data_IF_286092991132
#
_entry.id   IF_286092991132
#
_cell.length_a   1.000
_cell.length_b   1.000
_cell.length_c   1.000
_cell.angle_alpha   90.00
_cell.angle_beta   90.00
_cell.angle_gamma   90.00
#
_symmetry.space_group_name_H-M   'P 1'
#
loop_
_entity.id
_entity.type
_entity.pdbx_description
1 polymer ?
#
# COMPACT_ATOMS: atom_id res chain seq x y z
N UNK A 1 -14.26 14.44 -13.70
CA UNK A 1 -13.74 15.12 -12.82
C UNK A 1 -14.48 15.78 -11.77
N UNK A 2 -14.09 15.20 -10.61
CA UNK A 2 -15.15 15.39 -9.20
C UNK A 2 -13.84 17.00 -8.81
N UNK A 3 -15.30 18.21 -8.97
CA UNK A 3 -14.98 19.53 -8.36
C UNK A 3 -15.30 19.48 -7.38
N UNK A 4 -15.33 18.33 -6.10
CA UNK A 4 -15.75 18.35 -5.22
C UNK A 4 -14.97 19.02 -4.37
N UNK A 5 -13.40 18.74 -4.21
CA UNK A 5 -12.71 19.67 -3.52
C UNK A 5 -11.93 20.75 -4.45
N UNK A 6 -12.11 22.02 -4.76
CA UNK A 6 -11.38 23.41 -4.82
C UNK A 6 -10.32 23.11 -4.17
N UNK A 7 -9.09 23.02 -4.44
CA UNK A 7 -8.07 22.81 -3.79
C UNK A 7 -7.59 24.16 -2.94
N UNK A 8 -7.85 24.43 -1.86
CA UNK A 8 -8.07 25.69 -1.07
C UNK A 8 -6.58 26.17 -1.79
N UNK A 9 -6.96 26.85 -2.52
CA UNK A 9 -5.35 27.24 -3.36
C UNK A 9 -4.41 28.14 -2.55
N UNK A 10 -3.08 27.46 -1.70
CA UNK A 10 -2.34 27.94 -1.04
C UNK A 10 -2.07 28.15 0.49
N UNK A 11 -3.29 27.47 1.52
CA UNK A 11 -2.86 27.48 2.61
C UNK A 11 -3.16 26.13 3.20
N UNK A 12 -2.56 25.14 2.66
CA UNK A 12 -2.82 23.72 3.59
C UNK A 12 -2.51 23.76 4.62
N UNK A 13 -1.80 24.60 5.12
CA UNK A 13 -1.29 24.51 6.87
C UNK A 13 -1.97 25.32 7.18
N UNK A 14 -3.05 26.18 7.04
CA UNK A 14 -3.98 26.79 8.05
C UNK A 14 -4.84 25.91 9.53
N UNK A 15 -4.85 26.16 10.18
CA UNK A 15 -5.63 25.66 11.26
C UNK A 15 -6.79 25.83 10.98
N UNK A 16 -7.45 26.28 10.26
CA UNK A 16 -8.99 26.66 9.87
C UNK A 16 -9.34 26.32 8.86
N UNK A 17 -8.52 24.95 8.06
CA UNK A 17 -8.90 24.45 7.12
C UNK A 17 -10.53 23.35 7.14
N UNK A 18 -11.37 23.68 6.38
CA UNK A 18 -12.36 22.43 6.64
C UNK A 18 -12.03 21.44 5.65
N UNK A 19 -11.89 20.19 5.93
CA UNK A 19 -12.26 19.30 5.04
C UNK A 19 -13.25 19.05 3.91
N UNK A 20 -13.31 19.09 2.81
CA UNK A 20 -14.05 18.96 1.98
C UNK A 20 -15.26 17.97 1.83
N UNK A 21 -16.38 18.24 2.25
CA UNK A 21 -17.65 16.69 1.95
C UNK A 21 -18.07 16.42 3.47
N UNK A 22 -16.64 16.83 4.34
CA UNK A 22 -16.97 16.84 6.19
C UNK A 22 -18.05 18.25 6.09
N UNK A 23 -18.75 17.50 7.52
CA UNK A 23 -19.40 18.61 8.26
C UNK A 23 -18.91 19.71 9.01
N UNK A 24 -17.25 19.51 8.80
CA UNK A 24 -16.86 20.69 9.74
C UNK A 24 -15.70 20.34 10.24
N UNK A 25 -14.77 19.32 10.22
CA UNK A 25 -13.45 18.96 10.55
C UNK A 25 -12.89 20.00 10.30
N UNK A 26 -11.94 20.33 11.09
CA UNK A 26 -10.47 20.98 10.67
C UNK A 26 -9.11 20.28 10.72
N UNK A 27 -8.80 19.92 9.77
CA UNK A 27 -7.47 20.02 9.43
C UNK A 27 -6.07 20.35 10.47
N UNK A 28 -5.40 19.14 11.21
CA UNK A 28 -4.46 19.48 11.94
C UNK A 28 -3.02 19.62 11.28
N UNK A 29 -2.13 20.87 11.73
CA UNK A 29 -1.02 20.99 11.38
C UNK A 29 -0.02 19.66 11.80
N UNK A 30 0.82 18.96 10.26
CA UNK A 30 1.31 18.32 10.72
C UNK A 30 2.73 18.52 10.20
N UNK A 31 4.06 18.08 10.72
CA UNK A 31 5.36 18.41 10.12
C UNK A 31 5.41 17.94 8.47
N UNK A 32 6.20 19.10 7.92
CA UNK A 32 6.41 18.91 6.59
C UNK A 32 6.68 17.40 6.47
N UNK A 33 8.05 16.39 6.98
CA UNK A 33 8.41 15.28 7.02
C UNK A 33 6.63 14.39 7.23
N UNK A 34 6.46 14.87 7.78
CA UNK A 34 4.70 13.51 8.25
C UNK A 34 4.09 13.74 7.30
N UNK A 35 3.52 14.59 7.06
CA UNK A 35 3.08 15.02 5.56
C UNK A 35 3.54 14.72 4.30
N UNK A 36 4.43 14.56 3.88
CA UNK A 36 5.34 13.97 3.47
C UNK A 36 5.23 12.04 2.64
N UNK A 37 5.34 11.88 3.96
CA UNK A 37 5.19 10.03 4.24
C UNK A 37 3.76 10.07 3.99
N UNK A 38 3.02 11.13 4.51
CA UNK A 38 1.08 10.33 4.03
C UNK A 38 1.18 10.75 3.07
N UNK A 39 1.32 11.68 1.84
CA UNK A 39 1.62 11.50 0.44
C UNK A 39 2.27 10.28 0.25
N UNK A 40 3.33 10.17 0.36
CA UNK A 40 3.98 9.07 -0.31
C UNK A 40 3.24 7.53 -0.27
N UNK A 41 2.75 7.31 0.69
CA UNK A 41 2.54 6.14 1.19
C UNK A 41 1.26 5.85 0.52
N UNK A 42 0.30 7.02 0.72
CA UNK A 42 -1.25 6.36 -0.50
C UNK A 42 -0.32 6.08 -1.64
N UNK A 43 0.07 5.95 -2.55
CA UNK A 43 1.11 5.52 -3.57
C UNK A 43 -0.02 5.62 -5.09
N UNK A 44 -0.60 6.87 -4.64
CA UNK A 44 -1.61 7.29 -5.70
C UNK A 44 -1.07 8.50 -6.75
N UNK A 45 0.39 8.47 -7.06
CA UNK A 45 0.80 9.37 -7.95
C UNK A 45 -0.28 9.38 -8.92
N UNK A 46 -0.60 10.18 -9.76
CA UNK A 46 -1.10 10.21 -11.21
C UNK A 46 -2.70 9.48 -10.81
N UNK A 47 -3.35 9.15 -9.79
CA UNK A 47 -4.77 8.53 -9.94
C UNK A 47 -5.39 9.63 -9.39
N UNK A 48 -6.71 9.79 -10.20
CA UNK A 48 -7.53 10.60 -9.01
C UNK A 48 -7.94 10.40 -7.91
N UNK A 49 -8.24 10.48 -6.96
CA UNK A 49 -9.13 10.40 -5.55
C UNK A 49 -10.05 11.36 -5.10
N UNK A 50 -10.62 11.16 -4.67
CA UNK A 50 -12.39 11.47 -4.34
C UNK A 50 -11.89 13.41 -3.78
N UNK A 51 -10.81 13.49 -3.49
CA UNK A 51 -10.79 14.71 -2.15
C UNK A 51 -9.24 15.58 -3.48
N UNK A 52 -8.56 14.86 -3.98
CA UNK A 52 -7.44 15.46 -4.92
C UNK A 52 -7.39 14.52 -6.13
N UNK A 53 -6.97 15.07 -7.01
CA UNK A 53 -6.31 14.24 -7.88
C UNK A 53 -5.08 14.52 -7.98
N UNK A 54 -4.68 12.80 -8.77
CA UNK A 54 -2.92 12.61 -9.13
C UNK A 54 -2.30 13.33 -9.52
N UNK A 55 -2.34 14.38 -9.94
CA UNK A 55 -0.92 15.66 -10.64
C UNK A 55 -1.22 16.47 -9.37
N UNK A 56 -2.27 16.72 -8.62
CA UNK A 56 -2.33 17.89 -7.17
C UNK A 56 -1.10 16.98 -6.29
N UNK A 57 -1.32 15.03 -5.86
CA UNK A 57 -1.12 14.48 -5.40
C UNK A 57 0.87 14.91 -5.15
N UNK A 58 1.13 14.30 -6.78
CA UNK A 58 2.63 14.37 -7.19
C UNK A 58 3.06 15.96 -6.90
N UNK A 59 2.70 17.43 -7.72
CA UNK A 59 2.30 17.90 -7.46
C UNK A 59 3.70 18.60 -5.50
N UNK A 60 2.13 18.08 -4.45
CA UNK A 60 2.42 18.47 -2.70
C UNK A 60 4.14 17.34 -2.41
N UNK A 61 4.01 16.72 -2.97
CA UNK A 61 5.02 15.92 -3.01
C UNK A 61 6.76 17.00 -3.48
N UNK A 62 6.07 17.13 -4.47
CA UNK A 62 7.31 17.99 -4.88
C UNK A 62 7.82 19.27 -4.67
N UNK A 63 6.77 19.94 -3.91
CA UNK A 63 6.87 21.02 -3.33
C UNK A 63 7.36 20.69 -1.71
N UNK A 64 6.99 19.70 -0.84
CA UNK A 64 7.52 19.19 0.04
C UNK A 64 8.81 18.46 0.38
N UNK A 65 9.33 18.00 -0.40
CA UNK A 65 10.99 17.21 -0.51
C UNK A 65 11.87 18.62 -0.23
N UNK A 66 12.11 19.77 -0.57
CA UNK A 66 12.90 21.32 -0.40
C UNK A 66 13.16 21.64 0.77
N UNK A 67 11.48 21.11 1.58
CA UNK A 67 11.19 21.71 2.86
C UNK A 67 11.87 20.79 4.07
N UNK A 68 11.81 19.25 3.64
CA UNK A 68 12.12 18.59 4.82
C UNK A 68 14.10 18.50 4.31
N UNK A 69 14.57 17.75 5.57
CA UNK A 69 15.96 17.18 5.61
C UNK A 69 16.29 16.25 4.77
N UNK A 70 17.14 16.84 3.71
CA UNK A 70 17.67 15.57 2.77
C UNK A 70 18.03 13.88 2.99
N UNK A 71 18.34 14.10 4.38
CA UNK A 71 18.41 12.48 5.04
C UNK A 71 17.17 12.41 5.38
N UNK A 72 16.09 12.38 5.69
CA UNK A 72 14.70 12.26 6.21
C UNK A 72 14.35 11.70 4.71
N UNK A 73 14.13 12.64 3.46
CA UNK A 73 13.75 12.50 1.91
C UNK A 73 14.52 11.51 1.42
N UNK A 74 15.75 11.20 1.91
CA UNK A 74 16.41 9.68 1.05
C UNK A 74 16.19 8.46 1.93
N UNK A 75 16.16 8.85 3.62
CA UNK A 75 15.56 6.95 4.40
C UNK A 75 14.12 6.96 3.78
N UNK A 76 12.98 8.23 3.52
CA UNK A 76 11.79 7.50 3.59
C UNK A 76 11.89 6.93 1.79
N UNK A 77 12.46 7.21 0.90
CA UNK A 77 12.56 6.50 -0.37
C UNK A 77 12.98 5.24 -0.24
N UNK A 78 13.77 5.11 0.27
CA UNK A 78 14.07 3.80 0.45
C UNK A 78 13.28 2.75 1.62
N UNK A 79 12.30 3.48 2.64
CA UNK A 79 12.11 2.34 2.91
C UNK A 79 10.44 2.28 2.63
N UNK A 80 10.09 3.37 1.34
CA UNK A 80 8.96 3.18 0.40
C UNK A 80 8.71 2.18 -0.74
N UNK A 81 10.47 1.78 -0.53
CA UNK A 81 10.90 0.68 -1.48
C UNK A 81 11.00 -0.38 -0.85
N UNK A 82 11.96 -0.88 0.08
CA UNK A 82 12.13 -1.79 0.99
C UNK A 82 10.91 -2.08 1.88
N UNK A 83 10.16 -1.43 2.43
CA UNK A 83 9.09 -1.82 3.61
C UNK A 83 7.38 -2.08 3.00
N UNK A 84 7.48 -0.85 2.16
CA UNK A 84 5.97 -0.69 1.67
C UNK A 84 5.74 -1.42 0.14
N UNK A 85 6.89 -1.62 -0.26
CA UNK A 85 7.06 -2.25 -1.63
C UNK A 85 6.48 -0.95 -2.80
N UNK A 86 6.22 0.00 -2.32
CA UNK A 86 5.81 0.87 -3.62
C UNK A 86 6.77 0.70 -5.01
N UNK A 87 6.75 1.16 -6.45
CA UNK A 87 7.38 1.01 -7.50
C UNK A 87 7.56 2.09 -7.86
N UNK A 88 6.89 3.29 -7.56
CA UNK A 88 7.15 4.47 -8.94
C UNK A 88 7.54 5.17 -7.54
N UNK A 89 6.84 5.51 -6.72
CA UNK A 89 6.72 6.52 -5.43
C UNK A 89 7.97 6.79 -5.10
N UNK A 90 8.88 5.90 -4.91
CA UNK A 90 10.58 6.05 -4.33
C UNK A 90 10.98 6.20 -5.50
N UNK A 91 10.99 6.26 -6.58
CA UNK A 91 11.58 6.62 -8.07
C UNK A 91 11.24 8.03 -8.43
N UNK A 92 9.80 8.53 -7.85
CA UNK A 92 9.57 9.83 -8.01
C UNK A 92 10.51 11.03 -7.15
N UNK A 93 10.26 10.24 -6.03
CA UNK A 93 10.97 11.60 -4.73
C UNK A 93 12.51 10.98 -5.04
N UNK A 94 13.21 10.16 -5.61
CA UNK A 94 14.47 9.95 -6.33
C UNK A 94 15.14 11.55 -7.28
N UNK A 95 13.95 11.22 -7.72
CA UNK A 95 13.86 12.54 -9.69
C UNK A 95 13.86 13.59 -8.79
N UNK A 96 12.98 13.65 -8.13
CA UNK A 96 13.19 15.15 -7.45
C UNK A 96 13.84 15.70 -6.58
N UNK A 97 13.90 14.91 -5.85
CA UNK A 97 15.43 14.86 -5.31
C UNK A 97 16.74 15.44 -6.10
N UNK A 98 16.52 15.52 -6.97
CA UNK A 98 17.64 16.02 -8.65
C UNK A 98 17.39 17.55 -8.42
N UNK A 99 16.28 17.66 -7.81
CA UNK A 99 16.31 19.40 -8.53
C UNK A 99 16.70 20.53 -7.81
N UNK A 100 16.79 19.67 -6.39
CA UNK A 100 17.50 20.42 -5.19
C UNK A 100 18.98 20.36 -4.80
N UNK A 101 20.14 21.23 -4.77
CA UNK A 101 21.75 20.94 -4.57
C UNK A 101 21.57 20.39 -3.10
N UNK A 102 21.13 20.68 -2.40
CA UNK A 102 21.36 19.95 -1.01
C UNK A 102 20.38 18.52 -0.83
N UNK A 103 19.39 17.86 -1.70
CA UNK A 103 19.35 16.58 -1.78
C UNK A 103 19.75 16.05 -3.35
N UNK A 104 20.47 16.26 -3.66
CA UNK A 104 21.24 15.88 -5.00
C UNK A 104 21.81 15.10 -4.72
N UNK A 105 22.81 14.76 -3.84
CA UNK A 105 23.82 14.09 -3.38
C UNK A 105 23.90 12.71 -2.87
N UNK A 106 22.31 12.79 -2.04
CA UNK A 106 22.00 11.34 -1.55
C UNK A 106 21.28 10.58 -2.60
N UNK A 107 20.97 10.78 -4.12
CA UNK A 107 20.69 10.20 -4.95
C UNK A 107 21.62 8.88 -5.81
N UNK A 108 22.50 9.19 -5.72
CA UNK A 108 23.56 8.38 -6.21
C UNK A 108 23.56 6.94 -5.07
N UNK A 109 23.30 7.22 -3.66
CA UNK A 109 23.48 6.49 -2.78
C UNK A 109 21.87 5.46 -2.65
N UNK A 110 20.77 6.00 -2.76
CA UNK A 110 19.40 5.90 -2.67
C UNK A 110 19.30 4.92 -3.90
N UNK A 111 19.04 5.13 -5.60
CA UNK A 111 18.97 4.59 -6.56
C UNK A 111 19.45 3.03 -6.38
N UNK A 112 20.46 2.50 -5.83
CA UNK A 112 20.68 1.38 -6.16
C UNK A 112 20.05 0.74 -4.98
N UNK A 113 19.49 1.27 -4.15
CA UNK A 113 18.41 0.68 -2.80
C UNK A 113 17.23 0.48 -3.66
N UNK A 114 16.92 1.45 -4.40
CA UNK A 114 14.99 1.78 -4.40
C UNK A 114 14.84 1.00 -5.65
N UNK A 115 16.11 0.54 -6.77
CA UNK A 115 15.45 -0.26 -8.27
C UNK A 115 16.26 -1.57 -7.87
N UNK A 116 14.96 -2.69 -7.29
CA UNK A 116 15.37 -3.89 -7.31
C UNK A 116 14.84 -4.46 -8.15
N UNK A 117 14.14 -4.10 -9.27
CA UNK A 117 14.18 -4.84 -10.79
C UNK A 117 14.35 -4.09 -11.53
N UNK A 118 14.45 -5.09 -12.84
CA UNK A 118 15.58 -4.41 -13.99
C UNK A 118 14.85 -3.36 -14.86
N UNK A 119 13.33 -3.97 -14.68
CA UNK A 119 12.61 -2.73 -15.70
C UNK A 119 12.62 -0.61 -14.39
N UNK A 120 12.92 -0.83 -13.41
CA UNK A 120 12.78 0.49 -13.16
C UNK A 120 13.91 0.84 -12.92
N UNK A 121 15.08 0.52 -13.89
CA UNK A 121 15.76 1.20 -14.29
C UNK A 121 15.24 2.35 -15.51
N UNK A 122 14.26 1.63 -16.14
CA UNK A 122 13.81 2.38 -17.76
C UNK A 122 12.75 3.21 -16.88
N UNK A 123 11.80 2.93 -16.09
CA UNK A 123 10.77 3.30 -15.29
C UNK A 123 11.43 4.72 -14.52
N UNK A 124 12.66 4.37 -13.86
CA UNK A 124 13.02 5.93 -13.53
C UNK A 124 13.55 6.92 -14.57
N UNK A 125 14.18 6.70 -15.67
CA UNK A 125 14.27 7.65 -17.00
C UNK A 125 13.05 8.31 -16.96
N UNK A 126 12.01 7.37 -17.33
CA UNK A 126 10.68 7.37 -17.49
C UNK A 126 10.10 8.74 -16.70
N UNK A 127 10.12 8.94 -15.43
CA UNK A 127 9.86 9.75 -14.35
C UNK A 127 10.51 11.04 -14.25
N UNK A 128 12.05 10.82 -14.55
CA UNK A 128 12.98 11.28 -14.59
C UNK A 128 12.52 12.85 -15.78
N UNK A 129 12.17 12.09 -16.83
CA UNK A 129 12.13 13.35 -18.41
C UNK A 129 10.57 13.47 -18.28
N UNK A 130 9.84 12.78 -17.10
CA UNK A 130 8.43 13.43 -17.35
C UNK A 130 7.76 14.77 -18.15
N UNK A 131 8.53 16.05 -17.77
CA UNK A 131 8.39 17.16 -18.14
C UNK A 131 8.90 17.57 -19.42
N UNK A 132 10.44 17.23 -19.84
CA UNK A 132 11.23 17.22 -21.36
C UNK A 132 12.19 16.34 -20.70
N UNK A 133 12.67 15.96 -21.64
CA UNK A 133 14.06 15.10 -21.83
C UNK A 133 15.49 16.18 -21.64
N UNK A 134 16.27 15.74 -20.42
CA UNK A 134 17.67 16.68 -20.79
C UNK A 134 18.68 15.92 -20.04
N UNK A 135 19.84 16.65 -19.66
CA UNK A 135 21.16 15.12 -19.80
C UNK A 135 20.73 15.07 -17.69
N UNK A 136 21.59 13.59 -18.21
CA UNK A 136 21.31 13.02 -16.94
C UNK A 136 22.24 13.66 -16.00
N UNK A 137 22.08 14.21 -14.85
CA UNK A 137 22.80 14.58 -13.94
C UNK A 137 23.65 13.27 -13.35
N UNK A 138 25.24 13.82 -13.20
CA UNK A 138 25.82 13.06 -12.35
C UNK A 138 25.55 11.69 -11.12
N UNK A 139 24.88 12.28 -10.42
CA UNK A 139 24.39 11.75 -9.43
C UNK A 139 23.39 10.34 -9.74
N UNK A 140 22.64 10.87 -10.80
CA UNK A 140 22.21 9.81 -11.61
C UNK A 140 22.72 9.10 -12.24
N UNK A 141 23.34 9.82 -13.10
CA UNK A 141 24.48 8.18 -13.65
C UNK A 141 25.12 7.03 -12.97
N UNK A 142 25.83 7.76 -12.07
CA UNK A 142 26.62 7.27 -10.60
C UNK A 142 25.87 5.93 -9.93
N UNK A 143 24.29 6.35 -9.73
CA UNK A 143 23.18 5.64 -9.01
C UNK A 143 22.62 4.59 -9.85
N UNK A 144 22.57 4.97 -11.35
CA UNK A 144 22.15 3.80 -11.77
C UNK A 144 23.01 2.97 -12.55
N UNK A 145 24.02 3.52 -13.09
CA UNK A 145 25.47 2.26 -13.23
C UNK A 145 25.70 1.54 -11.95
N UNK A 146 25.06 1.86 -11.02
CA UNK A 146 25.92 1.22 -9.56
C UNK A 146 24.43 -0.29 -9.57
N UNK A 147 23.18 0.50 -9.99
CA UNK A 147 22.07 -0.39 -9.70
C UNK A 147 21.56 -1.24 -11.34
N UNK A 148 22.74 -1.11 -11.69
CA UNK A 148 23.04 -2.14 -12.91
C UNK A 148 23.71 -3.54 -11.88
N UNK A 149 24.40 -3.36 -11.69
CA UNK A 149 25.14 -4.91 -10.69
C UNK A 149 23.93 -5.93 -9.93
N UNK A 150 23.16 -5.14 -9.29
CA UNK A 150 22.04 -5.45 -8.56
C UNK A 150 21.21 -6.94 -9.23
N UNK A 151 20.91 -6.92 -10.56
CA UNK A 151 20.51 -8.18 -11.43
C UNK A 151 21.24 -9.21 -12.60
N UNK A 152 20.41 -10.10 -12.43
CA UNK A 152 21.41 -11.03 -13.06
C UNK A 152 20.63 -11.34 -14.70
N UNK A 153 21.16 -12.39 -15.34
CA UNK A 153 20.53 -12.65 -16.86
C UNK A 153 19.31 -12.92 -16.84
N UNK A 154 18.92 -13.50 -15.81
CA UNK A 154 17.07 -14.15 -16.15
C UNK A 154 16.30 -12.56 -15.55
N UNK A 155 16.56 -11.77 -14.45
CA UNK A 155 16.16 -10.42 -14.48
C UNK A 155 15.70 -9.47 -15.28
N UNK A 156 16.90 -9.02 -16.18
CA UNK A 156 17.55 -8.31 -17.11
C UNK A 156 16.45 -8.86 -18.37
N UNK A 157 16.59 -10.07 -18.38
CA UNK A 157 15.53 -10.73 -19.54
C UNK A 157 14.22 -11.05 -19.39
N UNK A 158 13.62 -11.27 -18.11
CA UNK A 158 12.37 -11.08 -17.49
C UNK A 158 11.69 -9.69 -17.92
N UNK A 159 12.64 -8.55 -17.99
CA UNK A 159 12.01 -7.63 -17.45
C UNK A 159 12.41 -6.54 -19.17
N UNK A 160 13.19 -7.11 -19.77
CA UNK A 160 13.44 -6.64 -21.37
C UNK A 160 12.10 -6.38 -22.07
N UNK A 161 11.39 -4.87 -22.07
CA UNK A 161 10.54 -4.91 -22.51
C UNK A 161 10.48 -3.93 -23.78
N UNK A 162 9.73 -4.12 -24.90
CA UNK A 162 9.72 -2.78 -26.25
C UNK A 162 8.94 -2.02 -25.23
N UNK A 163 9.89 -0.91 -25.07
CA UNK A 163 8.95 0.31 -24.12
C UNK A 163 10.08 1.74 -25.35
N UNK A 164 9.40 2.56 -25.03
CA UNK A 164 10.10 4.10 -25.13
C UNK A 164 11.57 3.92 -25.15
N UNK A 165 11.69 4.02 -23.43
CA UNK A 165 12.90 3.87 -23.02
C UNK A 165 13.70 2.23 -22.88
N UNK A 166 14.60 1.83 -23.21
CA UNK A 166 14.96 0.14 -23.15
C UNK A 166 15.98 0.07 -22.45
N UNK A 167 16.21 -1.23 -22.07
CA UNK A 167 17.46 -1.40 -20.63
C UNK A 167 18.73 -1.11 -21.33
N UNK A 168 18.85 -1.51 -22.74
CA UNK A 168 20.32 -1.31 -23.54
C UNK A 168 20.45 0.67 -23.72
N UNK A 169 19.26 1.39 -23.88
CA UNK A 169 19.16 2.73 -24.01
C UNK A 169 20.03 3.44 -22.68
N UNK A 170 19.32 3.20 -21.46
CA UNK A 170 20.25 3.62 -20.04
C UNK A 170 21.38 2.42 -19.77
N UNK A 171 21.89 1.33 -20.56
CA UNK A 171 23.16 0.74 -20.15
C UNK A 171 23.94 1.76 -21.32
N UNK A 172 23.54 2.55 -22.56
CA UNK A 172 24.42 2.71 -22.86
C UNK A 172 24.65 4.74 -22.27
N UNK A 173 23.84 4.97 -21.69
CA UNK A 173 24.21 6.01 -21.18
C UNK A 173 24.52 6.71 -19.64
N UNK A 174 24.47 5.16 -18.94
CA UNK A 174 25.11 5.55 -17.56
C UNK A 174 26.31 4.47 -17.40
N UNK A 175 26.86 3.76 -18.63
CA UNK A 175 28.31 3.39 -18.89
C UNK A 175 28.86 2.37 -17.85
N UNK A 176 27.72 1.40 -17.03
CA UNK A 176 28.27 0.75 -15.85
C UNK A 176 29.29 -0.23 -16.12
N UNK A 177 30.57 -0.06 -15.19
CA UNK A 177 31.60 -0.76 -15.38
C UNK A 177 31.68 -2.05 -14.71
N UNK A 178 31.75 -2.83 -15.66
CA UNK A 178 31.50 -4.41 -15.18
C UNK A 178 32.78 -4.73 -14.46
N UNK A 179 32.44 -5.77 -13.21
CA UNK A 179 33.27 -5.80 -12.07
C UNK A 179 33.75 -7.50 -12.36
N UNK A 180 33.33 -8.15 -13.59
CA UNK A 180 34.06 -8.87 -13.71
C UNK A 180 33.74 -9.57 -15.57
N UNK A 181 34.22 -10.75 -15.93
CA UNK A 181 34.04 -11.28 -17.30
C UNK A 181 32.68 -11.38 -17.55
N UNK A 182 31.82 -12.01 -16.28
CA UNK A 182 30.81 -12.36 -16.85
C UNK A 182 29.75 -11.35 -16.82
N UNK A 183 29.70 -10.34 -15.93
CA UNK A 183 29.05 -8.76 -15.94
C UNK A 183 29.61 -8.32 -17.45
N UNK A 184 30.39 -8.62 -17.52
CA UNK A 184 30.90 -7.45 -19.55
C UNK A 184 30.45 -8.57 -20.01
N UNK A 185 30.34 -9.80 -20.42
CA UNK A 185 29.40 -10.95 -21.15
C UNK A 185 27.57 -10.66 -20.93
N UNK A 186 27.48 -10.44 -20.03
CA UNK A 186 26.33 -9.83 -19.46
C UNK A 186 25.72 -8.55 -20.32
N UNK A 187 26.51 -7.42 -19.88
CA UNK A 187 26.03 -6.29 -20.51
C UNK A 187 26.52 -6.11 -21.88
N UNK A 188 27.18 -7.02 -22.74
CA UNK A 188 27.34 -7.10 -24.08
C UNK A 188 25.71 -7.95 -24.59
N UNK A 189 25.32 -8.82 -23.49
CA UNK A 189 24.09 -9.41 -24.42
C UNK A 189 22.76 -8.32 -24.49
N UNK A 190 22.86 -7.64 -23.48
CA UNK A 190 21.57 -6.42 -22.75
C UNK A 190 22.00 -5.73 -24.52
N UNK A 191 22.92 -5.02 -24.65
CA UNK A 191 23.61 -4.08 -25.85
C UNK A 191 22.80 -4.42 -26.81
N UNK A 192 23.23 -5.92 -27.19
CA UNK A 192 23.02 -6.81 -28.48
C UNK A 192 21.76 -6.98 -29.17
N UNK A 193 20.74 -7.34 -27.58
CA UNK A 193 19.78 -7.51 -27.27
C UNK A 193 19.59 -9.39 -27.54
N UNK A 194 20.70 -10.09 -27.09
CA UNK A 194 20.86 -11.48 -26.99
C UNK A 194 20.69 -11.91 -25.60
N UNK A 195 19.89 -11.63 -24.74
CA UNK A 195 19.43 -11.79 -23.53
C UNK A 195 18.33 -13.94 -24.16
N UNK A 196 18.87 -14.53 -22.49
CA UNK A 196 18.10 -15.57 -23.23
C UNK A 196 16.48 -15.62 -22.83
N UNK A 197 15.74 -16.05 -23.63
CA UNK A 197 14.49 -16.43 -22.98
C UNK A 197 13.90 -16.59 -22.05
N UNK A 198 13.66 -15.86 -20.61
CA UNK A 198 13.56 -16.22 -19.88
C UNK A 198 12.52 -17.34 -19.45
N UNK A 199 12.55 -18.48 -18.59
CA UNK A 199 11.02 -19.35 -17.82
C UNK A 199 10.11 -18.76 -17.09
N UNK A 200 9.09 -17.37 -17.85
CA UNK A 200 8.28 -16.98 -16.88
C UNK A 200 7.08 -17.31 -17.32
N UNK A 201 6.08 -17.74 -16.46
CA UNK A 201 5.00 -17.83 -16.87
C UNK A 201 4.24 -17.14 -17.84
N UNK A 202 4.43 -16.21 -18.45
CA UNK A 202 3.77 -15.57 -19.08
C UNK A 202 4.74 -15.76 -20.55
N UNK A 203 5.31 -16.07 -20.70
CA UNK A 203 6.56 -16.64 -21.76
C UNK A 203 5.91 -18.35 -22.09
N UNK A 204 5.71 -19.36 -21.11
CA UNK A 204 5.45 -20.49 -20.99
C UNK A 204 3.95 -20.48 -21.99
N UNK A 205 3.06 -19.73 -20.90
CA UNK A 205 1.68 -20.17 -21.60
C UNK A 205 1.58 -18.95 -23.15
N UNK A 206 2.03 -18.41 -23.32
CA UNK A 206 2.20 -17.24 -24.65
C UNK A 206 2.68 -18.47 -25.30
N UNK A 207 3.65 -19.39 -25.24
CA UNK A 207 4.24 -20.04 -26.37
C UNK A 207 3.64 -21.20 -26.37
N UNK A 208 2.69 -21.73 -25.53
CA UNK A 208 1.83 -23.35 -25.67
C UNK A 208 0.70 -23.06 -26.68
N UNK A 209 0.40 -23.85 -27.22
CA UNK A 209 -0.97 -23.97 -27.98
C UNK A 209 -1.96 -24.64 -26.93
N UNK A 210 -3.22 -24.32 -27.58
CA UNK A 210 -4.78 -23.98 -26.45
C UNK A 210 -5.21 -25.68 -26.02
N UNK A 211 -4.82 -26.48 -26.61
CA UNK A 211 -4.41 -28.32 -26.10
C UNK A 211 -3.51 -27.88 -24.95
N UNK A 212 -2.31 -27.62 -24.73
CA UNK A 212 -0.79 -28.02 -23.97
C UNK A 212 -1.39 -26.87 -22.81
N UNK A 213 -2.25 -25.78 -22.60
CA UNK A 213 -2.24 -24.62 -21.49
C UNK A 213 -2.51 -25.69 -20.35
N UNK A 214 -3.27 -26.25 -20.30
CA UNK A 214 -3.53 -26.98 -18.82
C UNK A 214 -2.44 -27.95 -18.40
N UNK A 215 -1.54 -28.90 -19.31
CA UNK A 215 -0.25 -29.38 -18.77
C UNK A 215 0.67 -27.75 -18.40
N UNK A 216 0.95 -27.14 -18.86
CA UNK A 216 1.26 -25.52 -18.95
C UNK A 216 1.39 -25.00 -17.73
N UNK A 217 0.19 -24.85 -16.94
CA UNK A 217 0.39 -24.19 -15.83
C UNK A 217 0.13 -25.60 -14.53
N UNK A 218 -0.35 -26.87 -15.06
CA UNK A 218 0.11 -28.03 -13.64
C UNK A 218 1.34 -27.89 -13.94
N UNK A 219 2.04 -27.96 -14.53
CA UNK A 219 3.90 -27.58 -14.36
C UNK A 219 3.98 -26.30 -13.69
N UNK A 220 3.78 -25.55 -13.88
CA UNK A 220 4.44 -23.72 -13.44
C UNK A 220 3.76 -23.94 -11.84
N UNK A 221 2.51 -24.61 -11.70
CA UNK A 221 1.78 -24.60 -9.96
C UNK A 221 2.89 -25.72 -9.35
N UNK A 222 2.97 -26.69 -9.77
CA UNK A 222 3.94 -27.82 -9.46
C UNK A 222 5.58 -27.62 -9.32
N UNK A 223 5.83 -26.82 -10.25
CA UNK A 223 7.41 -26.35 -10.25
C UNK A 223 7.43 -24.86 -9.14
N UNK A 224 6.61 -24.43 -8.69
CA UNK A 224 6.39 -22.76 -8.01
C UNK A 224 7.37 -21.94 -8.70
N UNK A 225 6.67 -22.40 -9.65
CA UNK A 225 7.09 -20.63 -10.96
C UNK A 225 6.18 -20.01 -10.84
N UNK A 226 5.06 -19.68 -10.22
CA UNK A 226 4.30 -18.53 -9.63
C UNK A 226 4.34 -17.72 -8.85
N UNK A 227 4.83 -16.89 -8.34
CA UNK A 227 5.05 -16.12 -7.27
C UNK A 227 3.03 -15.85 -6.70
N UNK A 228 3.32 -15.43 -5.44
CA UNK A 228 1.78 -15.57 -5.08
C UNK A 228 1.17 -14.89 -5.57
N UNK A 229 1.00 -13.87 -5.65
CA UNK A 229 0.74 -12.41 -6.84
C UNK A 229 0.26 -12.70 -7.83
N UNK A 230 0.82 -13.62 -8.58
CA UNK A 230 0.77 -14.04 -9.73
C UNK A 230 -0.08 -15.60 -9.64
N UNK A 231 -0.18 -16.02 -9.21
CA UNK A 231 -0.62 -17.23 -8.64
C UNK A 231 -2.47 -16.87 -8.53
N UNK A 232 -2.87 -15.99 -7.25
CA UNK A 232 -4.16 -15.29 -7.24
C UNK A 232 -4.83 -14.92 -8.33
N UNK A 233 -3.73 -14.22 -9.01
CA UNK A 233 -4.23 -13.25 -9.97
C UNK A 233 -4.91 -14.51 -11.40
N UNK A 234 -3.99 -15.87 -11.41
CA UNK A 234 -4.43 -16.42 -12.63
C UNK A 234 -5.81 -17.49 -12.04
N UNK A 235 -6.22 -17.55 -11.25
CA UNK A 235 -6.90 -18.28 -10.21
C UNK A 235 -8.44 -18.50 -11.68
N UNK A 236 -8.35 -17.94 -12.54
CA UNK A 236 -9.54 -17.65 -13.29
C UNK A 236 -8.94 -18.63 -14.73
N UNK A 237 -7.63 -18.52 -14.86
CA UNK A 237 -6.86 -18.95 -15.85
C UNK A 237 -7.37 -20.44 -15.37
N UNK A 238 -6.73 -20.48 -14.51
CA UNK A 238 -6.59 -22.15 -13.76
C UNK A 238 -8.17 -22.66 -14.15
N UNK A 239 -9.43 -22.02 -13.92
CA UNK A 239 -10.32 -22.97 -13.90
C UNK A 239 -10.83 -22.79 -15.55
N UNK A 240 -10.45 -22.24 -16.21
CA UNK A 240 -10.90 -21.81 -17.65
C UNK A 240 -10.13 -23.22 -18.46
N UNK A 241 -8.68 -23.29 -17.61
CA UNK A 241 -7.86 -24.19 -18.91
C UNK A 241 -8.11 -25.37 -17.66
N UNK A 242 -9.34 -25.60 -17.24
CA UNK A 242 -8.95 -27.18 -16.32
C UNK A 242 -8.44 -27.88 -15.65
N UNK A 243 -7.50 -26.73 -15.00
CA UNK A 243 -6.56 -27.09 -14.18
C UNK A 243 -7.31 -28.18 -13.11
N UNK A 244 -6.36 -29.29 -12.52
CA UNK A 244 -7.16 -30.27 -11.56
C UNK A 244 -7.24 -29.63 -10.63
N UNK A 245 -8.45 -29.76 -9.78
CA UNK A 245 -8.71 -28.98 -8.58
C UNK A 245 -7.50 -29.23 -7.17
N UNK A 246 -6.95 -30.33 -7.10
CA UNK A 246 -5.47 -30.76 -6.25
C UNK A 246 -4.64 -30.15 -6.46
N UNK A 247 -4.02 -30.27 -7.60
CA UNK A 247 -3.25 -28.99 -7.94
C UNK A 247 -3.38 -27.57 -7.84
N UNK A 248 -3.95 -27.20 -7.85
CA UNK A 248 -4.44 -25.83 -7.75
C UNK A 248 -4.92 -25.55 -6.27
N UNK A 249 -5.24 -26.32 -5.27
CA UNK A 249 -5.79 -26.36 -3.60
C UNK A 249 -3.75 -26.49 -3.55
N UNK A 250 -3.07 -27.33 -4.11
CA UNK A 250 -1.56 -27.84 -3.46
C UNK A 250 -1.04 -26.04 -3.32
N UNK A 251 -1.06 -25.62 -4.74
CA UNK A 251 -0.72 -24.24 -5.20
C UNK A 251 -0.94 -23.17 -4.29
N UNK A 252 -2.33 -23.23 -3.92
CA UNK A 252 -2.29 -21.77 -2.71
C UNK A 252 -2.08 -22.50 -1.61
N UNK A 253 -1.39 -23.92 -0.65
CA UNK A 253 -0.49 -24.45 -0.20
C UNK A 253 0.67 -23.36 0.29
N UNK A 254 0.93 -23.15 -1.21
CA UNK A 254 2.27 -22.87 -0.98
C UNK A 254 2.60 -21.21 -0.97
N UNK A 255 1.39 -20.52 -0.96
CA UNK A 255 1.40 -18.80 -0.45
C UNK A 255 1.33 -18.85 0.66
N UNK A 256 1.99 -19.39 1.59
CA UNK A 256 2.44 -19.49 2.73
C UNK A 256 3.55 -18.56 2.82
N UNK A 257 4.00 -17.16 3.85
CA UNK A 257 5.03 -16.81 3.42
C UNK A 257 5.21 -15.10 2.57
N UNK A 258 4.23 -15.31 1.88
CA UNK A 258 3.82 -14.35 0.80
C UNK A 258 3.43 -13.31 1.18
N UNK A 259 3.69 -12.45 1.16
CA UNK A 259 3.34 -10.59 1.71
C UNK A 259 2.19 -10.43 1.08
N UNK A 260 1.05 -11.13 1.03
CA UNK A 260 0.02 -10.38 0.17
C UNK A 260 -1.32 -9.67 0.91
N UNK A 261 -2.23 -8.53 1.19
CA UNK A 261 -2.81 -8.29 1.01
C UNK A 261 -4.00 -9.19 1.15
N UNK A 262 -4.99 -8.92 2.09
CA UNK A 262 -6.07 -9.65 1.84
C UNK A 262 -6.87 -9.27 0.57
N UNK A 263 -6.89 -8.12 0.14
CA UNK A 263 -7.41 -7.73 -0.85
C UNK A 263 -6.59 -8.56 -2.27
N UNK A 264 -5.82 -9.04 -2.02
CA UNK A 264 -5.63 -9.89 -3.57
C UNK A 264 -6.59 -11.68 -3.43
N UNK A 265 -6.58 -11.50 -1.86
CA UNK A 265 -7.11 -12.99 -1.67
C UNK A 265 -9.10 -12.75 -2.20
N UNK A 266 -9.21 -11.62 -2.12
CA UNK A 266 -10.60 -11.55 -1.94
C UNK A 266 -11.15 -11.25 -3.48
N UNK A 267 -10.05 -10.50 -4.29
CA UNK A 267 -10.03 -10.66 -5.66
C UNK A 267 -10.24 -11.72 -6.55
N UNK A 268 -9.09 -12.84 -6.08
CA UNK A 268 -9.60 -14.32 -5.99
C UNK A 268 -10.11 -14.45 -6.02
N UNK A 269 -10.78 -14.95 -4.95
CA UNK A 269 -12.45 -15.15 -4.76
C UNK A 269 -13.55 -14.65 -5.26
N UNK A 270 -13.28 -13.76 -5.79
CA UNK A 270 -14.70 -13.02 -6.41
C UNK A 270 -14.60 -13.60 -7.99
N UNK A 271 -13.12 -13.83 -8.30
CA UNK A 271 -13.19 -14.35 -9.82
C UNK A 271 -13.04 -15.71 -9.75
N UNK A 272 -12.84 -16.72 -9.25
CA UNK A 272 -12.84 -17.92 -8.69
C UNK A 272 -13.74 -18.41 -7.50
N UNK A 273 -14.90 -18.43 -7.81
CA UNK A 273 -15.93 -18.42 -6.37
C UNK A 273 -16.09 -19.89 -5.79
N UNK A 274 -15.68 -21.20 -7.13
CA UNK A 274 -15.84 -22.50 -6.76
C UNK A 274 -14.31 -23.07 -5.77
N UNK A 275 -13.52 -21.95 -5.72
CA UNK A 275 -12.42 -22.30 -4.56
C UNK A 275 -12.74 -21.08 -3.43
N UNK A 276 -13.57 -20.10 -3.19
CA UNK A 276 -13.75 -19.33 -1.84
C UNK A 276 -13.32 -19.53 -0.67
N UNK A 277 -13.52 -21.00 -0.38
CA UNK A 277 -13.35 -21.21 1.03
C UNK A 277 -11.54 -21.52 1.26
N UNK A 278 -10.94 -22.26 0.35
CA UNK A 278 -9.64 -22.30 -0.03
C UNK A 278 -8.34 -21.21 -0.04
N UNK A 279 -9.17 -20.34 -0.91
CA UNK A 279 -8.41 -18.93 -1.31
C UNK A 279 -8.25 -18.13 0.33
N UNK A 280 -9.49 -18.18 1.04
CA UNK A 280 -9.52 -17.72 2.46
C UNK A 280 -8.64 -18.72 3.34
N UNK A 281 -8.32 -19.80 3.79
CA UNK A 281 -7.54 -20.72 4.41
C UNK A 281 -6.62 -20.59 3.69
N UNK A 282 -6.04 -20.27 2.45
CA UNK A 282 -4.35 -19.84 2.00
C UNK A 282 -4.32 -18.11 2.98
N UNK A 283 -5.38 -17.39 2.71
CA UNK A 283 -4.82 -15.92 3.51
C UNK A 283 -4.74 -16.00 4.72
N UNK A 284 -5.68 -16.81 5.66
CA UNK A 284 -5.43 -16.63 6.89
C UNK A 284 -4.48 -17.31 7.54
N UNK A 285 -3.76 -18.57 6.58
CA UNK A 285 -2.45 -19.60 6.80
C UNK A 285 -1.29 -18.49 6.56
N UNK A 286 -0.93 -18.07 5.37
CA UNK A 286 -0.04 -17.14 5.33
C UNK A 286 -0.05 -15.89 6.21
N UNK A 287 -1.44 -15.34 6.83
CA UNK A 287 -0.64 -14.87 8.43
C UNK A 287 -0.19 -15.28 9.66
N UNK A 288 -0.50 -16.79 9.84
CA UNK A 288 -0.91 -17.16 10.95
C UNK A 288 1.25 -16.99 11.18
N UNK A 289 2.64 -17.20 10.59
CA UNK A 289 3.44 -17.22 11.36
C UNK A 289 3.66 -15.81 11.13
N UNK A 290 3.56 -14.50 11.28
CA UNK A 290 3.64 -13.02 11.55
C UNK A 290 3.58 -13.28 13.11
N UNK A 291 4.28 -12.25 13.92
CA UNK A 291 4.42 -12.08 15.03
C UNK A 291 3.06 -11.45 15.64
N UNK A 292 2.63 -12.27 16.53
CA UNK A 292 1.46 -11.40 17.31
C UNK A 292 1.56 -10.41 18.07
N UNK A 293 0.87 -9.21 17.93
CA UNK A 293 0.49 -8.63 18.48
C UNK A 293 0.20 -8.43 20.10
N UNK A 294 0.63 -8.52 20.81
CA UNK A 294 0.13 -8.69 22.46
C UNK A 294 -1.11 -8.05 22.92
N UNK A 295 -1.39 -8.55 24.10
CA UNK A 295 -2.58 -7.53 24.80
C UNK A 295 -3.79 -7.64 23.56
N UNK A 296 -4.69 -7.06 24.22
CA UNK A 296 -6.57 -6.64 23.59
C UNK A 296 -6.77 -5.27 22.54
N UNK A 297 -6.99 -5.51 21.65
CA UNK A 297 -7.05 -4.29 20.31
C UNK A 297 -8.45 -4.28 20.17
N UNK A 298 -8.92 -2.73 20.64
CA UNK A 298 -10.19 -2.58 19.68
C UNK A 298 -10.14 -2.09 18.23
N UNK A 299 -10.68 -2.07 16.98
CA UNK A 299 -11.03 -1.93 15.94
C UNK A 299 -12.22 -1.05 16.34
N UNK A 300 -12.08 0.09 15.56
CA UNK A 300 -13.18 0.71 14.89
C UNK A 300 -13.43 1.22 13.68
N UNK A 301 -14.67 0.40 12.70
CA UNK A 301 -14.58 0.29 11.58
C UNK A 301 -15.58 1.67 11.16
N UNK A 302 -15.13 2.71 10.47
CA UNK A 302 -15.55 3.32 9.51
C UNK A 302 -16.82 2.98 8.31
N UNK A 303 -17.96 3.28 8.56
CA UNK A 303 -19.10 2.68 7.35
C UNK A 303 -19.71 3.81 6.97
N UNK A 304 -19.30 5.15 7.00
CA UNK A 304 -19.98 6.11 6.38
C UNK A 304 -19.82 5.70 5.09
N UNK A 305 -20.72 6.82 4.70
CA UNK A 305 -21.08 6.72 3.14
C UNK A 305 -20.17 7.53 2.32
N UNK A 306 -19.14 8.23 2.58
CA UNK A 306 -17.78 7.90 1.66
C UNK A 306 -16.98 7.23 1.80
N UNK A 307 -16.71 6.50 2.55
CA UNK A 307 -16.35 4.75 2.54
C UNK A 307 -16.84 3.94 1.49
N UNK A 308 -18.11 4.28 0.98
CA UNK A 308 -18.05 3.73 -0.01
C UNK A 308 -17.48 4.03 -1.58
N UNK A 309 -17.07 5.15 -1.77
CA UNK A 309 -16.44 5.54 -2.56
C UNK A 309 -15.15 4.74 -3.04
N UNK A 310 -14.58 4.30 -4.28
CA UNK A 310 -13.55 3.82 -4.62
C UNK A 310 -12.12 4.71 -4.24
N UNK A 311 -11.40 3.71 -4.12
CA UNK A 311 -10.04 4.29 -3.18
C UNK A 311 -9.38 4.89 -4.10
N UNK A 312 -9.39 4.82 -5.58
CA UNK A 312 -9.31 5.68 -7.26
C UNK A 312 -10.05 5.38 -8.73
N UNK A 313 -9.93 6.06 -9.04
CA UNK A 313 -10.31 5.87 -10.46
C UNK A 313 -10.13 4.54 -11.11
N UNK A 314 -9.05 3.80 -10.81
CA UNK A 314 -9.03 2.49 -11.28
C UNK A 314 -9.19 1.31 -10.40
N UNK A 315 -9.48 1.60 -9.40
CA UNK A 315 -9.99 0.56 -8.56
C UNK A 315 -11.31 0.35 -8.37
N UNK A 316 -11.76 -1.21 -8.32
CA UNK A 316 -12.40 -1.61 -8.07
C UNK A 316 -13.34 -2.19 -6.46
N UNK A 317 -12.45 -1.19 -5.82
CA UNK A 317 -12.36 -1.52 -4.39
C UNK A 317 -12.75 -0.44 -3.66
N UNK A 318 -13.63 0.01 -2.71
CA UNK A 318 -14.04 1.12 -2.17
C UNK A 318 -13.19 1.08 -1.02
N UNK A 319 -13.10 2.29 -0.14
CA UNK A 319 -12.37 2.69 1.09
C UNK A 319 -12.77 1.11 2.25
N UNK A 320 -13.91 1.11 1.96
CA UNK A 320 -14.57 -0.03 3.48
C UNK A 320 -13.92 -1.14 2.61
N UNK A 321 -13.84 -1.71 1.68
CA UNK A 321 -12.89 -2.85 1.17
C UNK A 321 -11.71 -3.07 1.41
N UNK A 322 -10.86 -2.01 1.54
CA UNK A 322 -9.54 -1.56 2.56
C UNK A 322 -9.62 -1.43 3.74
N UNK A 323 -10.22 -0.72 4.23
CA UNK A 323 -10.47 -0.74 5.79
C UNK A 323 -10.27 -2.38 6.80
N UNK A 324 -12.14 -2.97 5.70
CA UNK A 324 -12.00 -4.76 6.00
C UNK A 324 -10.87 -5.02 6.01
N UNK A 325 -9.90 -4.76 4.79
CA UNK A 325 -8.80 -6.02 4.83
C UNK A 325 -7.75 -5.71 5.55
N UNK A 326 -7.78 -4.52 5.73
CA UNK A 326 -6.67 -3.78 6.88
C UNK A 326 -6.96 -4.45 8.04
N UNK A 327 -8.12 -4.55 8.57
CA UNK A 327 -8.95 -4.98 10.07
C UNK A 327 -8.42 -6.67 9.91
N UNK A 328 -8.89 -7.09 8.64
CA UNK A 328 -8.71 -8.50 8.46
C UNK A 328 -7.42 -9.30 8.71
N UNK A 329 -6.35 -8.11 8.10
CA UNK A 329 -4.87 -8.38 8.35
C UNK A 329 -4.63 -8.35 9.97
N UNK A 330 -4.87 -6.96 10.08
CA UNK A 330 -4.75 -7.06 12.03
C UNK A 330 -5.02 -7.74 12.94
N UNK A 331 -6.30 -8.58 13.02
CA UNK A 331 -6.94 -9.36 12.94
C UNK A 331 -6.49 -10.86 13.17
N UNK A 332 -5.52 -11.25 12.48
CA UNK A 332 -5.04 -12.42 12.13
C UNK A 332 -3.19 -12.11 12.87
N UNK A 333 -2.88 -10.89 13.52
CA UNK A 333 -1.63 -10.83 13.92
C UNK A 333 -2.62 -10.57 15.94
N UNK A 334 -3.20 -10.02 15.69
CA UNK A 334 -3.81 -8.96 17.19
C UNK A 334 -3.91 -10.48 17.88
N UNK A 335 -3.30 -10.83 19.43
CA UNK A 335 -3.84 -12.00 20.20
C UNK A 335 -5.26 -12.15 20.76
N UNK A 336 -6.12 -10.77 21.18
CA UNK A 336 -7.46 -10.50 21.14
C UNK A 336 -7.90 -9.59 20.67
N UNK A 337 -8.95 -9.17 20.12
CA UNK A 337 -9.69 -8.22 19.92
C UNK A 337 -10.97 -7.98 20.00
N UNK A 338 -11.67 -6.90 20.04
CA UNK A 338 -13.27 -6.24 19.98
C UNK A 338 -13.29 -5.54 18.28
N UNK A 339 -14.46 -5.66 18.08
CA UNK A 339 -14.76 -4.83 16.51
C UNK A 339 -16.02 -3.95 16.95
N UNK A 340 -16.20 -2.87 16.92
CA UNK A 340 -16.92 -1.91 16.64
C UNK A 340 -17.18 -1.29 14.81
N UNK A 341 -18.38 -1.32 14.75
CA UNK A 341 -18.73 -0.57 13.33
C UNK A 341 -19.08 0.37 13.72
N UNK A 342 -19.32 1.48 12.85
CA UNK A 342 -19.88 3.20 13.25
C UNK A 342 -19.99 3.60 11.98
N UNK A 343 -21.01 4.69 11.72
CA UNK A 343 -21.45 5.55 10.72
C UNK A 343 -22.47 6.54 11.91
N UNK A 344 -23.16 7.62 11.34
CA UNK A 344 -24.08 8.50 11.77
C UNK A 344 -25.22 8.69 11.30
N UNK A 345 -25.57 10.18 11.54
CA UNK A 345 -27.10 10.41 11.37
C UNK A 345 -26.49 11.93 11.19
N UNK A 346 -25.95 12.53 10.09
CA UNK A 346 -25.88 13.48 9.71
C UNK A 346 -27.19 14.96 9.97
N UNK A 347 -28.44 14.46 10.07
CA UNK A 347 -29.20 15.29 10.93
C UNK A 347 -29.29 15.59 12.11
N UNK A 348 -29.27 14.73 13.00
CA UNK A 348 -29.14 14.55 13.97
C UNK A 348 -27.76 14.62 14.68
N UNK A 349 -26.77 14.63 13.90
CA UNK A 349 -25.07 14.64 14.72
C UNK A 349 -25.36 13.82 15.61
N UNK A 350 -25.66 12.28 15.09
CA UNK A 350 -25.49 11.73 16.12
C UNK A 350 -24.86 10.23 15.71
N UNK A 351 -23.77 9.77 16.21
CA UNK A 351 -23.29 8.39 15.81
C UNK A 351 -24.54 7.34 15.89
N UNK A 352 -24.29 6.37 15.28
CA UNK A 352 -24.74 4.98 15.07
C UNK A 352 -23.55 4.13 15.49
N UNK A 353 -23.63 2.95 16.48
CA UNK A 353 -22.14 1.74 16.60
C UNK A 353 -23.01 1.04 17.15
N UNK A 354 -22.59 -0.20 16.33
CA UNK A 354 -22.86 -1.46 17.31
C UNK A 354 -21.28 -2.46 17.40
N UNK A 355 -20.82 -2.70 18.35
CA UNK A 355 -20.09 -3.92 18.68
C UNK A 355 -20.26 -4.99 18.16
N UNK A 356 -19.56 -5.87 17.62
CA UNK A 356 -19.79 -7.41 16.69
C UNK A 356 -19.72 -8.36 17.77
N UNK A 357 -20.01 -8.94 18.06
CA UNK A 357 -20.32 -9.99 18.68
C UNK A 357 -19.66 -11.28 17.57
N UNK A 358 -18.75 -11.74 18.82
CA UNK A 358 -17.60 -13.13 17.71
C UNK A 358 -17.09 -12.46 16.44
N UNK A 359 -16.47 -11.61 16.58
CA UNK A 359 -16.10 -10.77 15.02
C UNK A 359 -15.12 -12.09 14.00
N UNK A 360 -15.53 -12.03 12.74
CA UNK A 360 -14.59 -13.09 11.85
C UNK A 360 -13.47 -12.59 11.67
N UNK A 361 -12.45 -13.30 11.37
CA UNK A 361 -10.87 -13.21 10.54
C UNK A 361 -10.78 -13.06 9.27
N UNK A 362 -12.21 -13.60 8.54
CA UNK A 362 -11.69 -14.00 7.53
C UNK A 362 -12.53 -12.73 6.59
N UNK A 363 -13.02 -13.46 5.38
CA UNK A 363 -13.96 -12.49 4.31
C UNK A 363 -15.55 -12.36 4.64
N UNK A 364 -15.87 -13.27 5.60
CA UNK A 364 -17.17 -12.94 6.21
C UNK A 364 -17.11 -10.79 6.77
N UNK A 365 -15.71 -11.01 7.40
CA UNK A 365 -16.07 -9.53 8.66
C UNK A 365 -15.96 -8.60 7.76
N UNK A 366 -16.07 -8.07 6.26
CA UNK A 366 -16.84 -6.87 5.54
C UNK A 366 -18.40 -7.19 5.34
N UNK A 367 -18.59 -8.48 5.30
CA UNK A 367 -20.75 -8.84 5.04
C UNK A 367 -21.27 -8.65 6.39
N UNK A 368 -20.20 -9.10 8.06
CA UNK A 368 -20.66 -8.68 8.71
C UNK A 368 -21.10 -7.03 9.50
N UNK A 369 -19.76 -6.21 9.02
CA UNK A 369 -19.69 -4.86 9.06
C UNK A 369 -21.18 -4.27 8.18
N UNK A 370 -21.08 -5.13 6.83
CA UNK A 370 -22.38 -4.27 5.60
C UNK A 370 -23.89 -4.53 6.74
N UNK A 371 -23.98 -5.68 7.24
CA UNK A 371 -25.06 -6.01 8.01
C UNK A 371 -25.34 -5.35 9.33
N UNK A 372 -24.51 -4.20 9.98
CA UNK A 372 -24.71 -3.73 10.66
C UNK A 372 -25.82 -2.23 10.31
N UNK A 373 -26.70 -2.44 11.24
CA UNK A 373 -27.91 -1.29 11.13
C UNK A 373 -27.45 -0.07 11.82
N UNK A 374 -26.49 0.83 10.61
CA UNK A 374 -26.21 2.12 11.90
C UNK A 374 -26.03 2.93 10.92
N UNK A 375 -26.66 3.06 9.74
CA UNK A 375 -26.92 3.84 8.53
C UNK A 375 -25.47 4.29 7.70
N UNK A 376 -25.67 5.15 7.04
CA UNK A 376 -25.04 6.01 6.07
C UNK A 376 -24.10 7.13 6.00
N UNK A 377 -25.15 7.84 7.36
CA UNK A 377 -23.88 9.57 7.64
C UNK A 377 -22.55 9.06 7.86
N UNK A 378 -22.41 10.63 8.02
CA UNK A 378 -20.81 10.32 8.64
C UNK A 378 -20.02 10.08 9.66
N UNK A 379 -18.66 9.58 9.64
CA UNK A 379 -18.20 9.56 11.35
C UNK A 379 -18.34 10.61 12.13
N UNK A 380 -18.63 9.66 13.52
CA UNK A 380 -18.89 10.93 15.03
C UNK A 380 -17.36 10.38 15.61
N UNK A 381 -16.16 10.76 15.28
CA UNK A 381 -15.54 9.94 16.09
C UNK A 381 -15.34 10.24 17.86
N UNK A 382 -15.44 11.03 18.21
CA UNK A 382 -15.32 11.45 19.96
C UNK A 382 -16.69 10.69 19.76
N UNK A 383 -17.95 10.30 20.11
CA UNK A 383 -19.11 10.18 20.46
C UNK A 383 -19.07 8.61 19.90
N UNK A 384 -18.30 7.60 18.93
CA UNK A 384 -18.07 6.37 19.06
C UNK A 384 -17.07 5.76 20.17
N UNK A 385 -15.89 7.28 20.10
CA UNK A 385 -14.71 6.71 21.39
C UNK A 385 -15.25 6.65 23.02
N UNK A 386 -16.25 7.11 23.41
CA UNK A 386 -16.58 7.54 24.67
C UNK A 386 -18.05 6.71 24.69
N UNK A 387 -18.78 6.53 23.78
CA UNK A 387 -19.60 4.95 23.52
C UNK A 387 -18.96 3.71 23.49
N UNK A 388 -17.96 3.52 22.48
CA UNK A 388 -17.27 2.36 22.65
C UNK A 388 -16.23 2.12 24.41
N UNK A 389 -16.05 3.17 24.88
CA UNK A 389 -15.31 3.50 26.31
C UNK A 389 -16.53 2.79 27.35
N UNK A 390 -18.09 3.31 27.62
CA UNK A 390 -18.90 3.00 27.90
C UNK A 390 -19.64 1.08 27.82
N UNK A 391 -19.55 1.26 26.73
CA UNK A 391 -19.79 -0.06 26.42
C UNK A 391 -18.90 -1.41 26.46
N UNK A 392 -17.71 -0.68 26.63
CA UNK A 392 -16.64 -1.94 26.84
C UNK A 392 -16.20 -1.58 28.60
N UNK A 393 -16.83 -1.36 29.83
CA UNK A 393 -16.76 -0.54 30.88
C UNK A 393 -16.00 -1.85 31.68
N UNK A 394 -14.82 -1.45 32.16
CA UNK A 394 -14.26 -2.59 32.69
C UNK A 394 -13.09 -3.25 31.84
N UNK A 395 -13.08 -3.43 31.00
CA UNK A 395 -12.13 -3.79 30.34
C UNK A 395 -11.05 -2.85 29.91
N UNK A 396 -9.66 -3.15 29.64
CA UNK A 396 -8.85 -2.02 29.43
C UNK A 396 -8.34 -2.64 27.58
N UNK A 397 -7.90 -2.06 27.15
CA UNK A 397 -7.19 -1.98 25.61
C UNK A 397 -5.84 -1.37 25.39
N UNK A 398 -4.83 -2.63 24.95
CA UNK A 398 -3.66 -2.22 24.87
C UNK A 398 -3.81 -1.23 23.53
N UNK A 399 -4.66 -1.00 22.56
CA UNK A 399 -4.51 -0.57 21.47
C UNK A 399 -5.85 -0.56 20.64
N UNK A 400 -5.86 0.82 20.40
CA UNK A 400 -7.27 1.28 19.61
C UNK A 400 -7.29 1.35 18.27
N UNK A 401 -7.48 0.97 17.27
CA UNK A 401 -7.35 1.09 15.71
C UNK A 401 -8.48 1.57 15.08
N UNK A 402 -8.33 3.01 14.58
CA UNK A 402 -9.63 3.40 13.99
C UNK A 402 -9.28 3.19 12.58
N UNK A 403 -9.84 2.60 11.31
CA UNK A 403 -9.77 2.44 10.03
C UNK A 403 -11.00 3.53 9.70
N UNK A 404 -10.93 4.58 8.78
CA UNK A 404 -11.43 5.47 8.23
C UNK A 404 -10.92 6.00 7.13
N UNK A 405 -11.80 6.90 6.21
CA UNK A 405 -11.05 8.17 5.51
C UNK A 405 -10.39 9.74 6.25
N UNK A 406 -11.07 9.15 7.21
CA UNK A 406 -10.33 10.54 8.08
C UNK A 406 -11.26 11.57 8.30
N UNK A 407 -12.44 11.83 7.35
CA UNK A 407 -13.72 12.65 7.79
C UNK A 407 -14.94 13.04 9.09
N UNK A 408 -14.25 13.03 10.26
CA UNK A 408 -15.02 13.20 11.35
C UNK A 408 -15.88 14.17 10.63
N UNK A 409 -17.22 13.86 11.14
CA UNK A 409 -18.52 14.82 11.04
C UNK A 409 -18.32 15.08 12.79
N UNK A 410 -18.54 15.33 13.54
CA UNK A 410 -18.21 15.58 15.04
C UNK A 410 -17.71 17.18 14.89
N UNK A 411 -18.97 18.18 14.55
CA UNK A 411 -18.28 19.84 14.42
C UNK A 411 -18.92 20.33 15.48
N UNK A 412 -19.57 20.01 16.88
CA UNK A 412 -20.15 20.40 17.98
C UNK A 412 -19.36 20.83 18.61
N UNK A 413 -18.13 19.85 18.86
CA UNK A 413 -16.99 20.22 19.73
C UNK A 413 -15.63 20.25 18.83
N UNK A 414 -15.05 21.17 18.77
CA UNK A 414 -13.55 21.39 18.33
C UNK A 414 -12.83 20.88 19.18
N UNK A 415 -12.98 20.03 20.20
CA UNK A 415 -11.97 19.33 21.12
C UNK A 415 -11.92 18.14 20.20
N UNK A 416 -10.49 17.68 20.27
CA UNK A 416 -10.03 16.09 19.65
C UNK A 416 -11.00 15.06 20.31
N UNK A 417 -10.98 14.27 19.31
CA UNK A 417 -11.26 12.77 19.78
C UNK A 417 -10.41 12.22 21.05
N UNK A 418 -10.67 11.44 22.31
CA UNK A 418 -9.88 11.37 23.27
C UNK A 418 -10.06 10.14 23.43
N UNK A 419 -9.39 9.33 22.61
CA UNK A 419 -8.55 7.55 22.51
C UNK A 419 -8.94 7.32 24.15
N UNK A 420 -8.71 5.92 24.27
CA UNK A 420 -9.05 5.36 25.86
C UNK A 420 -7.99 4.11 26.27
N UNK A 421 -7.03 3.84 24.59
CA UNK A 421 -5.95 2.83 24.76
C UNK A 421 -4.99 3.96 24.80
N UNK A 422 -3.75 2.28 25.47
CA UNK A 422 -2.46 2.53 25.59
C UNK A 422 -1.71 3.12 25.05
N UNK A 423 -2.17 2.44 23.51
CA UNK A 423 -1.67 2.92 22.28
C UNK A 423 -2.67 3.12 21.31
N UNK A 424 -2.76 4.22 20.56
CA UNK A 424 -4.00 4.77 19.73
C UNK A 424 -3.72 5.08 18.31
N UNK A 425 -4.46 4.39 17.37
CA UNK A 425 -3.56 4.86 15.96
C UNK A 425 -5.20 4.73 15.04
N UNK A 426 -4.94 5.63 13.74
CA UNK A 426 -5.73 6.10 12.82
C UNK A 426 -4.86 5.89 11.58
N UNK A 427 -5.86 4.86 10.83
CA UNK A 427 -5.39 4.01 9.54
C UNK A 427 -6.45 4.69 8.64
N UNK A 428 -5.58 5.81 8.00
CA UNK A 428 -6.64 6.57 6.55
C UNK A 428 -5.99 5.99 5.61
N UNK A 429 -7.45 5.57 5.19
CA UNK A 429 -7.91 4.49 4.15
C UNK A 429 -7.75 5.57 2.94
N UNK A 430 -7.56 6.88 2.99
CA UNK A 430 -8.33 7.59 1.93
C UNK A 430 -7.09 8.74 1.07
N UNK A 431 -5.51 8.41 1.58
CA UNK A 431 -4.67 9.21 1.41
C UNK A 431 -4.66 10.83 1.12
N UNK A 432 -5.85 11.42 2.02
CA UNK A 432 -5.76 12.60 1.99
C UNK A 432 -4.75 13.53 2.37
N UNK A 433 -4.77 15.17 2.50
CA UNK A 433 -3.30 15.91 3.18
C UNK A 433 -4.12 16.40 4.05
N UNK A 434 -5.39 16.62 4.24
CA UNK A 434 -6.08 16.94 5.66
C UNK A 434 -6.69 15.30 6.36
N UNK A 435 -7.03 15.56 7.82
CA UNK A 435 -8.01 14.66 8.28
C UNK A 435 -7.89 15.36 9.60
N UNK A 436 -8.26 14.46 10.27
CA UNK A 436 -8.40 14.33 11.90
C UNK A 436 -7.75 15.45 12.34
N UNK A 437 -7.60 15.85 13.53
CA UNK A 437 -7.11 16.53 14.23
C UNK A 437 -6.07 15.34 15.03
N UNK A 438 -4.96 14.79 15.32
CA UNK A 438 -4.80 13.56 16.12
C UNK A 438 -3.79 14.29 17.00
N UNK A 439 -4.08 15.17 17.52
CA UNK A 439 -2.32 15.86 18.97
C UNK A 439 -3.52 14.99 20.36
N UNK A 440 -2.10 14.98 20.88
CA UNK A 440 -2.85 14.16 22.30
C UNK A 440 -2.40 12.71 22.57
N UNK A 441 -3.61 12.35 22.90
CA UNK A 441 -3.70 10.78 23.15
C UNK A 441 -3.35 9.79 21.95
N UNK A 442 -3.37 10.53 20.86
CA UNK A 442 -2.70 9.46 19.90
C UNK A 442 -1.64 9.01 19.39
N UNK A 443 -1.25 7.77 19.36
CA UNK A 443 0.31 7.73 18.87
C UNK A 443 0.75 7.93 17.70
N UNK A 444 -0.14 6.79 16.85
CA UNK A 444 0.60 7.94 15.46
C UNK A 444 -0.83 7.51 14.33
N UNK A 445 -0.87 8.62 13.57
CA UNK A 445 -1.43 8.03 12.01
C UNK A 445 -0.84 7.50 10.97
N UNK A 446 -1.35 6.75 10.42
CA UNK A 446 -0.44 5.82 9.77
C UNK A 446 -1.60 5.98 7.95
N UNK A 447 -1.20 6.33 7.20
CA UNK A 447 -1.69 6.28 5.84
C UNK A 447 -1.31 5.22 4.64
N UNK A 448 -2.17 4.73 3.87
CA UNK A 448 -2.05 4.23 3.06
C UNK A 448 -2.33 2.12 3.50
N UNK A 449 -2.62 1.45 2.81
CA UNK A 449 -3.14 0.12 2.91
C UNK A 449 -2.11 -1.02 2.58
N UNK A 450 -0.55 -0.69 2.98
CA UNK A 450 0.02 -1.61 3.36
C UNK A 450 0.19 -2.42 4.38
N UNK A 451 0.49 -4.12 3.91
CA UNK A 451 0.44 -5.10 4.99
C UNK A 451 1.82 -4.28 6.42
N UNK A 452 2.63 -3.17 5.83
CA UNK A 452 3.55 -2.59 6.86
C UNK A 452 2.91 -2.18 8.02
N UNK A 453 1.78 -1.63 7.95
CA UNK A 453 1.49 -1.11 9.19
C UNK A 453 1.25 -1.43 10.03
N UNK A 454 1.17 -2.70 10.41
CA UNK A 454 1.90 -3.61 11.47
C UNK A 454 3.31 -3.23 12.01
N UNK A 455 4.11 -3.10 11.35
CA UNK A 455 5.38 -3.26 11.79
C UNK A 455 5.53 -1.62 11.87
N UNK A 456 4.68 -1.09 11.52
CA UNK A 456 5.04 0.76 12.11
C UNK A 456 4.30 0.64 13.79
N UNK A 457 2.83 -0.44 13.92
CA UNK A 457 2.61 -0.40 15.06
C UNK A 457 3.93 -1.16 15.92
N UNK A 458 4.60 -1.89 15.48
CA UNK A 458 4.95 -3.00 16.52
C UNK A 458 6.18 -1.98 16.72
N UNK A 459 6.75 -1.05 15.64
CA UNK A 459 7.96 0.04 16.08
C UNK A 459 7.36 0.96 17.58
N UNK A 460 6.49 1.78 17.17
CA UNK A 460 5.99 2.22 18.40
C UNK A 460 5.63 1.51 19.41
N UNK A 461 5.23 0.74 19.85
CA UNK A 461 5.40 -0.44 20.59
C UNK A 461 6.27 -0.90 21.26
N UNK A 462 7.62 -0.67 20.51
CA UNK A 462 8.82 -1.51 20.92
C UNK A 462 8.82 -2.71 20.63
N UNK A 463 8.05 -3.22 19.75
CA UNK A 463 8.15 -4.82 19.23
C UNK A 463 8.90 -5.27 18.31
N UNK A 464 9.80 -4.47 17.83
CA UNK A 464 10.48 -4.56 16.51
C UNK A 464 11.47 -5.66 16.50
N UNK A 465 12.21 -5.97 17.90
CA UNK A 465 12.92 -7.61 17.89
C UNK A 465 11.99 -8.67 17.68
N UNK A 466 10.38 -8.25 17.40
CA UNK A 466 9.61 -9.18 17.43
C UNK A 466 8.95 -9.67 15.89
N UNK A 467 9.57 -8.87 15.11
CA UNK A 467 8.83 -8.75 13.57
C UNK A 467 10.17 -9.14 12.29
N UNK A 468 11.51 -8.03 13.31
CA UNK A 468 12.61 -8.80 12.39
C UNK A 468 13.43 -10.16 12.30
N UNK A 469 12.99 -11.03 13.79
CA UNK A 469 13.74 -12.11 13.07
C UNK A 469 12.98 -13.15 12.88
N UNK A 470 11.96 -12.87 12.06
CA UNK A 470 11.27 -14.42 11.03
C UNK A 470 11.51 -13.53 9.80
N UNK A 471 12.64 -12.63 8.99
CA UNK A 471 13.03 -12.21 7.81
C UNK A 471 13.52 -12.75 6.88
#
# INVERSE_FOLDING_TARGET
>A
MSKINPSSKGNSMDKNVRLAGGTGAFAAKQTDIALLRRLVLANLLWEDIAYADGISVSNQISELIPKCAPQEVADLAVECRTMQKLRHTPLFIAAEMTKHDTHKSYVKEILPKIITRADMLCDFLAIYWKDSKHPLANCVKKGLAEAFHNFDEYQFAKYDRDAVIKLRDVLRMVHPVPRNEEEAALFKRIKDRTLKTPDTWEVAISAASEDKKTDEWTRLIQEKRLGGLAFLRNMSNFIKNKVKRNVVEEGLKHLKGSMLLPLDYIKAAKMATGYTREIENAMIESYKHLPKLPGKTLFILDKSGSMDSPISSKSDFSRLDVACAMAMLASNVCEDFSLVATAGDDHMCQHKSVAVDCPPRGFAMKDTILRCDIGWGGIFTRQVLNWSKDHFKGESFDRIIVFSDSQDCDFRDKSLPNPFGKYNYICDVSAHQHGINYRGKWTAEISGWSEHFLTYIAAYEGLENKFESQN
#
